data_IF_861374222964
#
_entry.id   IF_861374222964
#
_cell.length_a   1.000
_cell.length_b   1.000
_cell.length_c   1.000
_cell.angle_alpha   90.00
_cell.angle_beta   90.00
_cell.angle_gamma   90.00
#
_symmetry.space_group_name_H-M   'P 1'
#
loop_
_entity.id
_entity.type
_entity.pdbx_description
1 polymer ?
#
# COMPACT_ATOMS: atom_id res chain seq x y z
N UNK A 1 3.27 -28.19 8.76
CA UNK A 1 2.79 -26.32 8.18
C UNK A 1 4.06 -25.99 7.66
N UNK A 2 4.29 -25.90 6.20
CA UNK A 2 4.84 -25.53 5.32
C UNK A 2 5.01 -23.81 5.34
N UNK A 3 5.97 -22.96 5.63
CA UNK A 3 6.05 -21.38 5.54
C UNK A 3 6.17 -20.70 4.61
N UNK A 4 5.40 -20.77 4.20
CA UNK A 4 4.92 -20.50 2.47
C UNK A 4 4.16 -19.22 2.21
N UNK A 5 3.47 -18.15 3.50
CA UNK A 5 2.77 -17.25 2.83
C UNK A 5 3.58 -16.07 2.40
N UNK A 6 4.74 -15.79 2.01
CA UNK A 6 5.69 -15.03 1.05
C UNK A 6 6.61 -15.24 0.34
N UNK A 7 7.08 -15.30 -0.70
CA UNK A 7 8.09 -15.40 -1.28
C UNK A 7 9.72 -14.52 -0.88
N UNK A 8 10.09 -15.13 -0.62
CA UNK A 8 12.08 -14.73 -0.40
C UNK A 8 12.31 -13.00 -1.26
N UNK A 9 11.24 -13.01 -2.19
CA UNK A 9 11.24 -12.37 -3.21
C UNK A 9 10.90 -10.64 -2.37
N UNK A 10 9.39 -10.86 -2.26
CA UNK A 10 8.98 -10.14 -1.32
C UNK A 10 9.64 -8.93 -0.05
N UNK A 11 10.04 -10.31 0.67
CA UNK A 11 11.23 -9.88 1.82
C UNK A 11 12.28 -9.17 1.75
N UNK A 12 12.94 -9.77 0.44
CA UNK A 12 14.39 -9.23 -0.05
C UNK A 12 14.04 -7.96 -0.58
N UNK A 13 12.51 -7.50 -1.15
CA UNK A 13 12.33 -6.27 -2.07
C UNK A 13 12.21 -4.92 -1.12
N UNK A 14 11.86 -5.48 0.13
CA UNK A 14 11.52 -4.59 1.55
C UNK A 14 12.83 -4.44 1.76
N UNK A 15 13.95 -5.39 2.36
CA UNK A 15 15.28 -5.54 2.77
C UNK A 15 15.91 -4.37 2.23
N UNK A 16 15.92 -4.39 0.66
CA UNK A 16 17.23 -3.65 -0.40
C UNK A 16 16.32 -1.95 0.06
N UNK A 17 15.01 -1.58 0.47
CA UNK A 17 14.80 -0.31 0.78
C UNK A 17 13.27 0.50 -0.04
N UNK A 18 13.39 1.37 0.23
CA UNK A 18 12.17 2.01 -0.23
C UNK A 18 12.06 2.48 -1.76
N UNK A 19 13.21 2.36 -2.84
CA UNK A 19 13.46 2.31 -3.86
C UNK A 19 13.22 1.25 -4.83
N UNK A 20 13.36 0.13 -3.90
CA UNK A 20 12.67 -1.52 -4.74
C UNK A 20 11.35 -1.37 -4.74
N UNK A 21 10.95 -1.09 -3.06
CA UNK A 21 9.46 -1.03 -3.59
C UNK A 21 8.38 -0.15 -4.28
N UNK A 22 9.71 0.85 -4.50
CA UNK A 22 8.92 2.25 -5.16
C UNK A 22 8.98 1.81 -6.38
N UNK A 23 10.01 0.69 -6.84
CA UNK A 23 9.95 0.18 -8.63
C UNK A 23 9.16 -0.87 -8.61
N UNK A 24 8.76 -1.69 -7.47
CA UNK A 24 7.81 -2.96 -8.00
C UNK A 24 6.82 -1.81 -8.20
N UNK A 25 6.06 -1.42 -7.08
CA UNK A 25 4.52 -0.28 -7.15
C UNK A 25 4.52 0.33 -8.32
N UNK A 26 5.47 1.23 -8.87
CA UNK A 26 5.02 1.73 -10.04
C UNK A 26 5.72 0.58 -11.40
N UNK A 27 6.05 -0.36 -11.17
CA UNK A 27 5.91 -1.34 -12.29
C UNK A 27 4.82 -1.47 -13.20
N UNK A 28 4.71 -2.05 -14.14
CA UNK A 28 3.76 -2.87 -15.48
C UNK A 28 2.98 -3.94 -14.42
N UNK A 29 4.07 -4.96 -13.92
CA UNK A 29 4.06 -6.35 -13.55
C UNK A 29 2.84 -6.53 -12.41
N UNK A 30 1.26 -6.96 -12.73
CA UNK A 30 0.17 -6.81 -11.82
C UNK A 30 0.47 -7.39 -10.95
N UNK A 31 0.79 -8.86 -10.95
CA UNK A 31 1.24 -9.74 -9.95
C UNK A 31 1.99 -9.34 -8.77
N UNK A 32 3.84 -8.91 -9.37
CA UNK A 32 4.49 -8.51 -8.60
C UNK A 32 3.59 -7.47 -7.83
N UNK A 33 3.24 -6.66 -7.99
CA UNK A 33 2.17 -5.30 -7.19
C UNK A 33 1.52 -5.86 -5.78
N UNK A 34 0.58 -7.02 -6.58
CA UNK A 34 -0.29 -7.44 -5.78
C UNK A 34 0.44 -8.53 -4.67
N UNK A 35 1.45 -9.42 -4.97
CA UNK A 35 2.35 -10.06 -4.40
C UNK A 35 2.94 -9.23 -2.99
N UNK A 36 3.18 -8.04 -3.91
CA UNK A 36 3.91 -6.89 -2.28
C UNK A 36 2.90 -6.48 -1.78
N UNK A 37 2.09 -5.98 -2.11
CA UNK A 37 0.90 -5.23 -1.33
C UNK A 37 0.37 -6.50 -0.45
N UNK A 38 0.22 -7.62 -0.98
CA UNK A 38 -0.05 -8.66 0.18
C UNK A 38 0.99 -8.94 1.52
N UNK A 39 2.06 -9.00 0.77
CA UNK A 39 3.61 -8.92 1.99
C UNK A 39 3.64 -7.62 3.17
N UNK A 40 2.96 -6.57 2.25
CA UNK A 40 2.98 -5.48 3.01
C UNK A 40 2.13 -5.13 4.30
N UNK A 41 0.71 -5.76 3.98
CA UNK A 41 -0.02 -5.66 5.00
C UNK A 41 0.23 -6.41 5.95
N UNK A 42 1.04 -7.93 5.95
CA UNK A 42 2.07 -8.55 6.82
C UNK A 42 3.22 -7.94 7.76
N UNK A 43 4.27 -6.64 6.95
CA UNK A 43 4.90 -6.27 7.22
C UNK A 43 4.84 -5.11 8.41
N UNK A 44 3.45 -4.28 8.06
CA UNK A 44 3.09 -3.27 8.02
C UNK A 44 2.35 -3.55 9.53
N UNK A 45 1.50 -4.55 9.65
CA UNK A 45 0.49 -4.84 10.92
C UNK A 45 1.35 -5.28 12.01
N UNK A 46 1.26 -4.18 13.08
CA UNK A 46 1.84 -4.20 14.74
C UNK A 46 1.75 -5.24 15.37
N UNK A 47 1.24 -5.91 15.32
CA UNK A 47 0.92 -7.86 15.62
C UNK A 47 2.41 -8.31 15.57
N UNK A 48 2.70 -8.01 14.37
CA UNK A 48 4.33 -8.91 13.91
C UNK A 48 5.79 -8.28 14.29
N UNK A 49 5.61 -6.93 14.94
CA UNK A 49 6.80 -5.78 15.24
C UNK A 49 7.95 -5.80 14.72
N UNK A 50 7.40 -5.63 13.28
CA UNK A 50 8.33 -5.21 11.99
C UNK A 50 8.77 -3.82 12.55
N UNK A 51 10.45 -3.42 12.47
CA UNK A 51 9.94 -1.67 12.52
C UNK A 51 10.08 -1.67 10.64
N UNK A 52 9.37 -0.85 11.37
CA UNK A 52 8.72 0.46 10.26
C UNK A 52 8.44 1.28 9.85
N UNK A 53 9.46 2.53 11.07
CA UNK A 53 9.56 3.63 11.59
C UNK A 53 9.61 4.59 10.51
N UNK A 54 11.43 3.55 10.03
CA UNK A 54 12.26 4.56 8.98
C UNK A 54 11.36 4.93 7.39
N UNK A 55 10.30 3.96 7.04
CA UNK A 55 10.03 4.00 5.77
C UNK A 55 8.74 4.47 6.18
N UNK A 56 7.77 3.82 7.16
CA UNK A 56 5.90 4.52 7.02
C UNK A 56 5.68 5.58 6.43
N UNK A 57 5.97 6.70 6.63
CA UNK A 57 5.91 8.13 5.36
C UNK A 57 6.03 7.77 4.22
N UNK A 58 7.14 6.75 3.22
CA UNK A 58 7.41 6.53 2.46
C UNK A 58 6.40 5.71 2.02
N UNK A 59 6.10 4.44 2.84
CA UNK A 59 5.07 3.56 2.23
C UNK A 59 3.68 3.82 2.13
N UNK A 60 3.41 5.09 3.17
CA UNK A 60 1.96 5.74 3.22
C UNK A 60 1.88 6.65 1.57
N UNK A 61 2.90 7.35 1.02
CA UNK A 61 3.33 8.43 0.45
C UNK A 61 3.05 7.24 -1.28
N UNK A 62 3.67 6.24 -1.23
CA UNK A 62 3.58 5.13 -2.30
C UNK A 62 2.08 4.71 -2.29
N UNK A 63 1.66 4.44 -1.44
CA UNK A 63 0.04 4.04 -1.30
C UNK A 63 -1.24 4.67 -1.89
N UNK A 64 -0.81 5.75 -1.47
CA UNK A 64 -1.34 7.02 -1.76
C UNK A 64 -1.38 7.12 -3.56
N UNK A 65 -0.51 7.24 -4.02
CA UNK A 65 -0.02 6.78 -5.54
C UNK A 65 -0.29 5.74 -6.30
N UNK A 66 -0.33 4.70 -5.39
CA UNK A 66 -0.86 3.59 -6.35
C UNK A 66 -2.76 3.74 -6.15
N UNK A 67 -3.05 4.42 -5.03
CA UNK A 67 -4.56 4.08 -4.81
C UNK A 67 -5.20 5.21 -6.00
N UNK A 68 -4.64 5.66 -6.60
CA UNK A 68 -4.87 7.00 -7.24
C UNK A 68 -4.32 6.69 -8.71
N UNK A 69 -3.45 6.45 -9.18
CA UNK A 69 -3.47 5.35 -10.48
C UNK A 69 -4.18 4.26 -11.15
N UNK A 70 -3.72 4.62 -12.50
CA UNK A 70 -5.18 3.82 -13.31
C UNK A 70 -4.69 1.71 -13.52
N UNK A 71 -4.55 1.53 -12.22
CA UNK A 71 -4.38 0.24 -11.63
C UNK A 71 -5.78 -0.77 -11.62
N UNK A 72 -5.54 -2.08 -11.27
CA UNK A 72 -6.65 -2.69 -11.40
C UNK A 72 -7.67 -2.88 -9.74
N UNK A 73 -8.38 -2.96 -9.87
CA UNK A 73 -9.59 -3.04 -8.45
C UNK A 73 -8.70 -3.49 -7.29
N UNK A 74 -8.31 -4.74 -7.58
CA UNK A 74 -8.01 -5.27 -6.56
C UNK A 74 -6.26 -4.59 -5.70
N UNK A 75 -5.68 -3.73 -6.73
CA UNK A 75 -4.33 -3.28 -6.20
C UNK A 75 -5.02 -1.73 -5.78
N UNK A 76 -5.87 -1.42 -5.99
CA UNK A 76 -6.83 -0.24 -5.78
C UNK A 76 -7.70 -0.06 -4.23
N UNK A 77 -8.31 -1.35 -3.88
CA UNK A 77 -8.61 -1.78 -3.16
C UNK A 77 -7.78 -2.35 -1.74
N UNK A 78 -6.68 -3.08 -2.10
CA UNK A 78 -5.78 -3.12 -0.92
C UNK A 78 -4.51 -2.14 -0.76
N UNK A 79 -4.25 -1.32 -1.55
CA UNK A 79 -3.81 0.19 -1.07
C UNK A 79 -4.40 0.70 -0.24
N UNK A 80 -5.43 0.83 -0.50
CA UNK A 80 -6.55 1.47 0.43
C UNK A 80 -6.58 0.89 1.74
N UNK A 81 -6.64 -0.13 1.96
CA UNK A 81 -6.84 -0.96 2.91
C UNK A 81 -5.54 -0.94 4.19
N UNK A 82 -4.52 -0.77 2.99
CA UNK A 82 -3.31 -0.85 3.92
C UNK A 82 -3.09 1.17 4.63
N UNK A 83 -3.25 1.98 4.14
CA UNK A 83 -3.83 3.08 4.06
C UNK A 83 -4.47 3.27 5.58
N UNK A 84 -5.36 2.53 5.34
CA UNK A 84 -6.64 2.47 6.42
C UNK A 84 -6.01 1.56 7.84
N UNK A 85 -5.30 0.76 7.66
CA UNK A 85 -4.81 -0.04 8.69
C UNK A 85 -3.79 0.48 9.31
N UNK A 86 -2.62 0.91 8.64
CA UNK A 86 -1.46 1.12 9.05
C UNK A 86 -0.73 2.58 9.10
N UNK A 87 -1.41 3.82 8.44
CA UNK A 87 -1.32 4.83 8.07
C UNK A 87 -2.21 5.77 8.65
N UNK A 88 -1.59 6.79 8.86
CA UNK A 88 -2.61 7.96 9.90
C UNK A 88 -2.75 9.24 8.91
N UNK A 89 -3.70 9.89 9.04
CA UNK A 89 -3.64 11.19 7.73
C UNK A 89 -3.15 11.97 8.52
N UNK A 90 -2.41 13.16 7.55
CA UNK A 90 -3.56 13.85 6.32
C UNK A 90 -2.89 12.90 5.08
N UNK A 91 -3.76 12.58 3.59
CA UNK A 91 -3.27 11.62 2.75
C UNK A 91 -3.58 13.13 1.61
N UNK A 92 -2.38 13.71 1.88
CA UNK A 92 -2.52 14.81 0.32
C UNK A 92 -2.34 14.72 -0.84
N UNK A 93 -2.09 13.13 -1.48
CA UNK A 93 -1.96 12.88 -2.81
C UNK A 93 -3.35 12.02 -3.06
N UNK A 94 -3.79 11.45 -2.34
CA UNK A 94 -5.40 11.04 -2.24
C UNK A 94 -6.23 11.95 -2.53
N UNK A 95 -5.79 13.23 -1.47
CA UNK A 95 -6.58 14.25 -1.63
C UNK A 95 -6.68 15.02 -3.09
N UNK A 96 -5.70 15.18 -3.43
CA UNK A 96 -5.56 16.01 -4.61
C UNK A 96 -6.15 15.21 -5.92
N UNK A 97 -5.80 13.44 -5.96
CA UNK A 97 -6.18 13.26 -7.18
C UNK A 97 -7.59 11.75 -6.71
N UNK A 98 -8.69 12.22 -5.88
CA UNK A 98 -9.73 11.70 -5.75
C UNK A 98 -10.58 11.52 -6.67
N UNK A 99 -10.29 12.55 -7.75
CA UNK A 99 -11.09 12.63 -8.44
C UNK A 99 -10.91 11.31 -9.84
N UNK A 100 -9.83 10.54 -9.68
CA UNK A 100 -9.22 9.55 -10.43
C UNK A 100 -10.01 8.04 -9.82
N UNK A 101 -10.10 8.09 -9.00
CA UNK A 101 -11.04 6.84 -8.14
C UNK A 101 -11.92 6.66 -9.16
N UNK A 102 -12.57 5.25 -9.31
CA UNK A 102 -13.34 4.39 -9.68
C UNK A 102 -14.58 5.27 -8.48
N UNK A 103 -15.70 4.86 -8.84
CA UNK A 103 -17.58 4.84 -8.25
C UNK A 103 -16.79 4.14 -7.06
N UNK A 104 -16.57 2.80 -7.39
CA UNK A 104 -16.12 1.78 -6.19
C UNK A 104 -15.33 2.15 -5.06
N UNK A 105 -14.45 2.88 -5.15
CA UNK A 105 -13.09 3.36 -4.20
C UNK A 105 -13.71 4.76 -3.53
N UNK A 106 -14.12 5.48 -4.30
CA UNK A 106 -15.00 6.57 -3.37
C UNK A 106 -15.27 6.96 -2.39
N UNK A 107 -15.87 6.09 -1.81
CA UNK A 107 -16.24 5.88 -0.17
C UNK A 107 -15.35 5.72 0.63
N UNK A 108 -14.18 4.91 0.19
CA UNK A 108 -13.18 4.46 1.32
C UNK A 108 -12.46 5.23 1.37
N UNK A 109 -11.80 5.95 0.03
CA UNK A 109 -10.99 7.10 -0.02
C UNK A 109 -11.74 8.55 0.51
N UNK A 110 -13.15 8.46 0.79
CA UNK A 110 -13.51 9.55 1.62
C UNK A 110 -13.39 9.48 3.02
N UNK A 111 -13.82 8.13 3.30
CA UNK A 111 -13.51 7.93 5.11
C UNK A 111 -12.15 7.97 5.35
N UNK A 112 -11.43 8.07 4.39
CA UNK A 112 -9.98 8.19 5.06
C UNK A 112 -9.57 9.72 4.77
N UNK A 113 -9.95 10.01 4.12
CA UNK A 113 -9.83 11.65 4.03
C UNK A 113 -10.94 12.67 4.82
N UNK A 114 -11.54 12.00 5.64
CA UNK A 114 -12.33 12.85 6.55
C UNK A 114 -11.56 12.09 7.98
N UNK A 115 -10.33 11.54 8.06
CA UNK A 115 -9.78 11.20 9.10
C UNK A 115 -10.81 10.01 10.01
N UNK A 116 -10.02 8.60 9.71
CA UNK A 116 -10.70 7.09 10.27
C UNK A 116 -10.82 7.92 12.28
N UNK A 117 -11.98 7.70 11.67
CA UNK A 117 -12.86 8.40 13.57
C UNK A 117 -11.78 7.87 14.71
#
# INVERSE_FOLDING_TARGET
MNGGMYTEREMQCVKEGIDAVRSVLSGTDTEAKRRLLFYLDWYMDPYYKQDISGIKNDLKEMLEKVAVSPEEEDIIDEALHLLEGYTDPPYPILAAYWGNLSKKHKPKALYLLQGAG
#
